data_IF_410579090214
#
_entry.id   IF_410579090214
#
_cell.length_a   1.000
_cell.length_b   1.000
_cell.length_c   1.000
_cell.angle_alpha   90.00
_cell.angle_beta   90.00
_cell.angle_gamma   90.00
#
_symmetry.space_group_name_H-M   'P 1'
#
loop_
_entity.id
_entity.type
_entity.pdbx_description
1 polymer ?
#
# COMPACT_ATOMS: atom_id res chain seq x y z
N UNK A 1 -30.50 -7.61 -2.67
CA UNK A 1 -31.48 -8.87 -2.64
C UNK A 1 -32.28 -9.36 -1.02
N UNK A 2 -32.03 -8.45 -0.31
CA UNK A 2 -32.28 -8.58 1.19
C UNK A 2 -33.27 -7.43 1.48
N UNK A 3 -33.73 -6.92 0.27
CA UNK A 3 -35.16 -5.43 0.27
C UNK A 3 -34.13 -4.40 0.83
N UNK A 4 -32.42 -3.85 1.37
CA UNK A 4 -32.46 -2.62 1.10
C UNK A 4 -32.37 -1.91 0.25
N UNK A 5 -32.62 -0.61 -0.07
CA UNK A 5 -32.88 0.14 -0.65
C UNK A 5 -31.65 1.19 -0.81
N UNK A 6 -30.96 1.38 -1.69
CA UNK A 6 -29.53 2.34 -1.71
C UNK A 6 -30.36 3.41 -1.79
N UNK A 7 -29.79 4.94 -0.95
CA UNK A 7 -30.19 5.93 -1.77
C UNK A 7 -29.21 6.50 -2.49
N UNK A 8 -27.50 5.73 -2.81
CA UNK A 8 -26.63 6.82 -3.44
C UNK A 8 -26.04 5.91 -4.16
N UNK A 9 -24.95 5.83 -4.96
CA UNK A 9 -23.84 5.25 -6.08
C UNK A 9 -22.94 5.39 -5.15
N UNK A 10 -22.61 5.51 -3.81
CA UNK A 10 -21.10 5.50 -2.85
C UNK A 10 -21.41 3.78 -2.53
N UNK A 11 -20.02 3.38 -2.50
CA UNK A 11 -19.49 2.13 -2.17
C UNK A 11 -19.71 2.37 -0.38
N UNK A 12 -19.49 3.58 0.33
CA UNK A 12 -19.84 3.54 1.49
C UNK A 12 -21.09 3.20 1.79
N UNK A 13 -21.92 3.53 1.19
CA UNK A 13 -23.99 2.76 1.91
C UNK A 13 -23.53 1.39 2.47
N UNK A 14 -23.02 0.56 1.36
CA UNK A 14 -23.00 -0.58 1.60
C UNK A 14 -22.62 -1.10 3.41
N UNK A 15 -21.91 -0.49 4.04
CA UNK A 15 -21.30 -0.65 5.14
C UNK A 15 -22.11 -0.57 6.13
N UNK A 16 -23.08 0.19 6.03
CA UNK A 16 -23.97 0.66 7.26
C UNK A 16 -24.98 -0.56 6.95
N UNK A 17 -25.33 -1.20 5.62
CA UNK A 17 -26.56 -2.00 5.41
C UNK A 17 -25.89 -3.21 5.87
N UNK A 18 -24.79 -3.65 5.56
CA UNK A 18 -23.94 -4.85 6.40
C UNK A 18 -23.93 -4.62 7.90
N UNK A 19 -23.08 -3.55 8.33
CA UNK A 19 -23.41 -3.35 9.76
C UNK A 19 -25.20 -3.96 10.30
N UNK A 20 -25.77 -3.32 9.43
CA UNK A 20 -27.36 -3.70 10.53
C UNK A 20 -27.21 -4.98 10.36
N UNK A 21 -26.55 -6.06 9.32
CA UNK A 21 -27.36 -7.13 9.10
C UNK A 21 -25.96 -8.11 10.18
N UNK A 22 -24.80 -7.87 9.65
CA UNK A 22 -23.60 -8.63 10.42
C UNK A 22 -23.02 -8.31 11.64
N UNK A 23 -23.06 -7.11 11.86
CA UNK A 23 -22.36 -6.29 13.50
C UNK A 23 -21.27 -6.18 12.60
N UNK A 24 -19.98 -6.38 13.42
CA UNK A 24 -18.94 -6.07 13.00
C UNK A 24 -18.10 -7.59 12.56
N UNK A 25 -19.10 -8.92 12.11
CA UNK A 25 -18.41 -9.45 10.86
C UNK A 25 -18.76 -8.68 9.66
N UNK A 26 -19.35 -7.68 9.29
CA UNK A 26 -19.30 -6.84 8.06
C UNK A 26 -17.48 -7.01 7.38
N UNK A 27 -16.87 -6.77 8.19
CA UNK A 27 -15.52 -6.46 7.78
C UNK A 27 -14.10 -7.51 7.32
N UNK A 28 -15.00 -9.13 7.62
CA UNK A 28 -15.01 -10.23 7.07
C UNK A 28 -15.32 -9.89 5.33
N UNK A 29 -15.82 -9.53 5.10
CA UNK A 29 -16.85 -9.87 3.67
C UNK A 29 -16.66 -8.43 2.69
N UNK A 30 -15.75 -7.62 3.24
CA UNK A 30 -15.13 -6.30 2.39
C UNK A 30 -13.82 -7.11 1.58
N UNK A 31 -14.31 -6.49 0.32
CA UNK A 31 -12.99 -7.17 -0.48
C UNK A 31 -13.11 -5.81 -1.11
N UNK A 32 -11.66 -5.29 -1.10
CA UNK A 32 -10.97 -3.36 -1.08
C UNK A 32 -10.10 -3.25 -0.43
N UNK A 33 -9.68 -1.61 -0.90
CA UNK A 33 -8.79 -0.72 -0.28
C UNK A 33 -9.43 -0.11 0.68
N UNK A 34 -9.29 -0.12 1.85
CA UNK A 34 -10.46 0.76 2.83
C UNK A 34 -9.47 1.31 3.99
N UNK A 35 -9.67 2.05 4.72
CA UNK A 35 -9.74 2.88 5.58
C UNK A 35 -11.12 3.26 6.37
N UNK A 36 -11.80 2.29 6.92
CA UNK A 36 -13.25 2.72 7.82
C UNK A 36 -13.37 3.37 9.10
N UNK A 37 -13.82 4.44 9.37
CA UNK A 37 -14.64 4.78 10.69
C UNK A 37 -15.76 4.43 10.70
N UNK A 38 -16.31 3.85 11.67
CA UNK A 38 -17.70 3.34 12.13
C UNK A 38 -17.92 4.56 13.16
N UNK A 39 -19.38 4.58 13.52
CA UNK A 39 -19.81 4.84 14.70
C UNK A 39 -20.94 4.51 14.90
N UNK A 40 -21.42 3.35 15.71
CA UNK A 40 -22.44 3.23 16.45
C UNK A 40 -22.91 3.81 17.57
N UNK A 41 -24.38 4.35 17.04
CA UNK A 41 -24.80 5.68 18.27
C UNK A 41 -25.34 4.61 19.17
N UNK A 42 -26.23 3.53 18.96
CA UNK A 42 -26.78 2.17 19.91
C UNK A 42 -25.91 1.79 20.87
N UNK A 43 -25.01 1.39 20.38
CA UNK A 43 -23.86 0.90 21.31
C UNK A 43 -22.82 1.80 22.09
N UNK A 44 -22.51 3.01 21.34
CA UNK A 44 -21.90 3.93 21.53
C UNK A 44 -20.34 3.53 21.23
N UNK A 45 -19.99 2.80 20.13
CA UNK A 45 -18.66 2.72 19.90
C UNK A 45 -18.41 3.00 18.66
N UNK A 46 -16.96 3.07 18.38
CA UNK A 46 -16.36 3.67 16.95
C UNK A 46 -15.58 2.36 16.92
N UNK A 47 -15.89 2.13 15.26
CA UNK A 47 -14.65 0.68 14.89
C UNK A 47 -14.00 1.76 14.21
N UNK A 48 -12.63 1.29 14.54
CA UNK A 48 -11.67 1.73 13.36
C UNK A 48 -11.14 0.61 12.72
N UNK A 49 -11.00 0.63 10.97
CA UNK A 49 -10.68 -0.61 10.54
C UNK A 49 -10.02 -0.10 9.66
N UNK A 50 -9.03 -0.90 9.59
CA UNK A 50 -8.27 -1.35 7.87
C UNK A 50 -8.23 -2.29 7.62
N UNK A 51 -7.87 -2.33 5.93
CA UNK A 51 -7.78 -3.30 5.35
C UNK A 51 -6.95 -4.02 5.46
N UNK A 52 -6.75 -5.33 5.03
CA UNK A 52 -6.17 -6.57 5.27
C UNK A 52 -4.81 -6.27 4.67
N UNK A 53 -4.37 -5.85 3.67
CA UNK A 53 -3.03 -5.77 3.27
C UNK A 53 -2.58 -3.75 4.04
N UNK A 54 -3.49 -3.02 4.06
CA UNK A 54 -3.20 -1.83 4.53
C UNK A 54 -2.96 -1.07 3.47
N UNK A 55 -3.87 -0.75 2.57
CA UNK A 55 -3.70 0.10 0.89
C UNK A 55 -3.91 1.48 1.60
N UNK A 56 -4.77 1.36 2.23
CA UNK A 56 -5.18 2.74 2.79
C UNK A 56 -4.70 2.75 4.59
N UNK A 57 -3.88 3.88 4.68
CA UNK A 57 -3.57 4.88 5.38
C UNK A 57 -4.05 4.41 6.75
N UNK A 58 -4.58 4.67 7.70
CA UNK A 58 -5.33 4.91 9.05
C UNK A 58 -4.37 5.30 10.66
N UNK A 59 -4.16 6.08 11.07
CA UNK A 59 -2.85 6.94 11.88
C UNK A 59 -3.70 7.31 13.19
N UNK A 60 -3.55 6.86 14.41
CA UNK A 60 -4.08 6.87 15.50
C UNK A 60 -2.79 7.59 16.79
N UNK A 61 -3.88 8.34 17.96
CA UNK A 61 -2.75 8.85 19.29
C UNK A 61 -3.96 8.35 19.67
N UNK A 62 -3.61 8.01 21.02
CA UNK A 62 -4.17 8.01 22.65
C UNK A 62 -4.55 8.79 22.84
N UNK A 63 -5.18 10.40 23.46
CA UNK A 63 -5.26 11.14 24.25
C UNK A 63 -5.11 11.36 25.51
N UNK A 64 -5.86 9.77 25.85
CA UNK A 64 -6.23 9.68 27.01
C UNK A 64 -6.89 7.99 27.45
N UNK A 65 -7.27 7.71 28.57
CA UNK A 65 -7.69 6.56 28.34
C UNK A 65 -8.51 5.76 27.56
N UNK A 66 -9.59 7.05 27.23
CA UNK A 66 -10.98 6.90 26.41
C UNK A 66 -11.20 7.72 25.15
N UNK A 67 -9.65 8.51 25.03
CA UNK A 67 -9.99 9.65 24.03
C UNK A 67 -8.99 9.20 23.01
N UNK A 68 -9.32 9.31 21.89
CA UNK A 68 -8.38 8.71 20.69
C UNK A 68 -8.67 9.81 19.55
N UNK A 69 -8.04 10.22 18.49
CA UNK A 69 -7.58 11.28 17.53
C UNK A 69 -7.07 10.21 16.64
N UNK A 70 -7.84 10.43 15.63
CA UNK A 70 -7.03 9.62 14.39
C UNK A 70 -7.59 10.40 12.93
N UNK A 71 -6.74 10.12 12.04
CA UNK A 71 -6.39 10.34 10.46
C UNK A 71 -6.25 9.10 9.54
N UNK A 72 -6.00 10.26 8.27
CA UNK A 72 -5.45 9.27 6.88
C UNK A 72 -4.02 9.66 6.75
N UNK A 73 -3.81 10.65 7.04
CA UNK A 73 -2.30 11.25 6.79
C UNK A 73 -1.67 12.31 8.28
N UNK A 74 -0.92 11.58 8.74
CA UNK A 74 -0.23 12.40 9.69
C UNK A 74 -0.40 14.01 9.73
N UNK A 75 0.33 14.31 8.65
CA UNK A 75 -0.08 15.73 8.93
C UNK A 75 -1.13 16.31 9.37
N UNK A 76 -2.09 16.02 9.49
CA UNK A 76 -3.80 15.66 9.77
C UNK A 76 -3.91 16.26 11.61
N UNK A 77 -2.82 15.53 11.98
CA UNK A 77 -2.30 14.84 13.68
C UNK A 77 -2.03 15.76 14.05
N UNK A 78 -0.59 16.46 13.10
CA UNK A 78 0.36 17.31 13.62
C UNK A 78 -0.15 18.79 13.81
N UNK A 79 -1.21 18.84 13.63
CA UNK A 79 -2.00 20.30 12.93
C UNK A 79 -3.14 20.05 14.28
N UNK A 80 -3.33 19.52 14.92
CA UNK A 80 -4.16 19.05 15.99
C UNK A 80 -3.65 19.70 17.03
N UNK A 81 -4.26 20.73 17.65
CA UNK A 81 -3.55 21.62 18.86
C UNK A 81 -3.28 20.63 20.36
N UNK A 82 -4.26 19.77 20.49
CA UNK A 82 -4.55 19.06 21.73
C UNK A 82 -3.59 18.19 21.45
N UNK A 83 -2.56 17.55 20.71
CA UNK A 83 -1.53 16.59 20.75
C UNK A 83 -0.29 17.30 20.47
N UNK A 84 0.46 16.84 21.03
CA UNK A 84 2.08 17.51 21.32
C UNK A 84 2.92 16.21 20.69
N UNK A 85 3.14 16.69 19.64
CA UNK A 85 4.04 15.70 18.74
C UNK A 85 5.70 15.36 19.30
N UNK A 86 6.38 14.65 19.64
CA UNK A 86 7.38 14.46 20.06
C UNK A 86 8.03 13.59 19.00
N UNK A 87 9.62 13.72 18.08
CA UNK A 87 9.70 12.88 17.74
C UNK A 87 10.09 11.09 18.36
N UNK A 88 10.21 10.26 17.72
CA UNK A 88 10.25 8.84 17.86
C UNK A 88 11.92 8.61 17.66
N UNK A 89 12.66 8.37 18.15
CA UNK A 89 14.23 7.96 18.46
C UNK A 89 14.12 6.59 17.64
N UNK A 90 13.73 5.78 18.32
CA UNK A 90 13.58 4.57 17.66
C UNK A 90 13.20 4.69 16.06
N UNK A 91 12.16 4.63 16.09
CA UNK A 91 11.46 4.78 14.43
C UNK A 91 12.77 6.28 12.88
N UNK A 92 13.47 6.87 13.75
CA UNK A 92 14.69 7.25 13.37
C UNK A 92 15.92 6.15 12.76
N UNK A 93 16.32 5.72 14.06
CA UNK A 93 17.20 4.29 13.69
C UNK A 93 16.59 3.55 13.17
N UNK A 94 15.17 3.37 13.07
CA UNK A 94 14.91 1.55 11.89
C UNK A 94 14.58 2.54 10.50
N UNK A 95 14.43 3.63 10.53
CA UNK A 95 14.43 4.76 9.14
C UNK A 95 15.74 4.55 8.18
N UNK A 96 17.37 4.50 8.96
CA UNK A 96 18.17 4.68 8.57
C UNK A 96 18.86 3.64 8.45
N UNK A 97 18.00 1.88 9.50
CA UNK A 97 18.33 0.53 8.72
C UNK A 97 17.39 -0.30 7.68
N UNK A 98 16.16 0.11 7.39
CA UNK A 98 15.09 -0.02 6.58
C UNK A 98 14.69 1.02 5.49
N UNK A 99 15.15 2.16 5.41
CA UNK A 99 14.85 3.24 4.78
C UNK A 99 13.21 3.17 4.50
N UNK A 100 12.61 3.11 5.62
CA UNK A 100 11.05 3.98 5.86
C UNK A 100 10.77 3.07 7.53
N UNK A 101 9.92 3.77 8.24
CA UNK A 101 9.56 3.12 9.48
C UNK A 101 8.85 2.24 9.50
N UNK A 102 8.48 0.96 9.62
CA UNK A 102 7.78 -0.13 10.08
C UNK A 102 6.81 -0.21 10.87
N UNK A 103 5.36 -0.36 10.49
CA UNK A 103 4.19 -0.27 11.33
C UNK A 103 4.33 -1.49 12.70
N UNK A 104 4.04 -0.76 13.40
CA UNK A 104 2.79 0.06 13.87
C UNK A 104 3.47 1.76 14.30
N UNK A 105 4.71 1.75 14.49
CA UNK A 105 5.41 2.87 14.26
C UNK A 105 5.30 4.07 13.58
N UNK A 106 5.20 5.23 14.13
CA UNK A 106 5.70 6.24 13.24
C UNK A 106 6.51 7.18 13.51
N UNK A 107 6.86 8.27 12.88
CA UNK A 107 8.09 9.19 13.04
C UNK A 107 7.79 10.19 14.72
N UNK A 108 6.49 9.90 14.92
CA UNK A 108 6.44 10.63 16.25
C UNK A 108 6.02 9.16 17.43
N UNK A 109 6.03 9.95 18.26
CA UNK A 109 6.18 9.11 19.66
C UNK A 109 5.00 9.09 20.05
N UNK A 110 4.17 7.62 20.67
CA UNK A 110 2.66 7.88 20.77
C UNK A 110 1.74 8.11 19.48
N UNK A 111 2.16 7.96 18.47
CA UNK A 111 1.53 7.77 17.11
C UNK A 111 1.72 6.63 16.31
N UNK A 112 0.65 5.96 16.08
CA UNK A 112 0.66 4.95 15.33
C UNK A 112 -0.39 4.29 14.23
N UNK A 113 0.34 3.72 13.35
CA UNK A 113 -0.38 3.09 12.21
C UNK A 113 -1.38 2.26 12.87
N UNK A 114 -2.61 1.87 12.67
CA UNK A 114 -3.64 0.88 12.64
C UNK A 114 -2.46 -0.20 11.62
N UNK A 115 -2.41 -0.98 12.28
CA UNK A 115 -1.72 -2.42 11.63
C UNK A 115 -2.55 -3.37 10.40
N UNK A 116 -2.25 -3.88 9.22
CA UNK A 116 -2.72 -3.89 8.30
C UNK A 116 -4.20 -5.05 8.88
N UNK A 117 -5.32 -5.81 8.21
CA UNK A 117 -5.87 -6.71 8.57
C UNK A 117 -6.69 -6.35 10.20
N UNK A 118 -6.55 -5.01 10.91
CA UNK A 118 -6.96 -4.90 12.39
C UNK A 118 -8.08 -3.86 12.38
N UNK A 119 -8.93 -4.20 13.87
CA UNK A 119 -9.79 -3.11 13.66
C UNK A 119 -9.68 -3.11 15.43
N UNK A 120 -9.81 -1.71 15.63
CA UNK A 120 -10.08 -1.19 16.62
C UNK A 120 -11.51 -0.41 17.45
N UNK A 121 -11.81 -0.85 18.53
CA UNK A 121 -12.55 -1.12 18.83
C UNK A 121 -12.34 0.09 19.96
N UNK A 122 -13.49 1.27 19.65
CA UNK A 122 -13.05 2.69 21.24
C UNK A 122 -14.29 2.43 21.96
N UNK A 123 -14.84 2.02 22.82
CA UNK A 123 -15.66 2.24 23.85
C UNK A 123 -15.64 3.39 25.20
N UNK A 124 -16.91 3.72 25.82
CA UNK A 124 -16.98 4.39 26.93
C UNK A 124 -15.63 4.00 28.01
N UNK A 125 -15.31 2.83 28.23
CA UNK A 125 -14.00 2.34 28.93
C UNK A 125 -13.36 1.51 28.65
N UNK A 126 -13.19 1.28 27.17
CA UNK A 126 -12.02 0.37 26.70
C UNK A 126 -11.65 0.87 25.23
N UNK A 127 -10.03 0.59 25.06
CA UNK A 127 -9.56 0.39 23.90
C UNK A 127 -8.96 -0.87 23.28
N UNK A 128 -9.52 -1.15 22.28
CA UNK A 128 -9.86 -2.40 22.33
C UNK A 128 -8.92 -2.94 20.91
N UNK A 129 -7.85 -3.55 20.46
CA UNK A 129 -7.69 -4.01 18.98
C UNK A 129 -7.26 -5.25 18.89
N UNK A 130 -8.00 -5.58 17.56
CA UNK A 130 -7.60 -7.28 17.58
C UNK A 130 -7.84 -7.31 15.44
N UNK A 131 -7.27 -8.31 15.27
CA UNK A 131 -7.13 -9.00 13.81
C UNK A 131 -8.71 -9.42 13.53
N UNK A 132 -8.92 -9.14 12.46
CA UNK A 132 -10.33 -9.71 11.78
C UNK A 132 -10.24 -10.09 10.60
N UNK A 133 -8.93 -10.82 10.15
CA UNK A 133 -8.80 -11.66 9.35
C UNK A 133 -7.46 -12.00 9.60
N UNK A 134 -7.31 -13.67 9.20
CA UNK A 134 -6.21 -14.62 9.75
C UNK A 134 -6.09 -15.14 8.14
N UNK A 135 -4.89 -14.98 7.79
CA UNK A 135 -4.43 -15.40 6.33
C UNK A 135 -3.68 -17.26 6.58
N UNK A 136 -3.72 -17.76 8.00
CA UNK A 136 -3.18 -18.92 7.96
C UNK A 136 -4.09 -19.64 7.62
N UNK A 137 -5.42 -19.93 7.44
CA UNK A 137 -6.75 -20.68 7.45
C UNK A 137 -6.53 -20.61 5.53
N UNK A 138 -5.89 -20.24 4.56
CA UNK A 138 -5.96 -20.33 3.59
C UNK A 138 -4.86 -21.42 3.12
N UNK A 139 -4.20 -21.70 3.53
CA UNK A 139 -2.39 -22.54 3.19
C UNK A 139 -3.58 -23.79 2.90
N UNK A 140 -4.40 -24.61 1.91
CA UNK A 140 -4.23 -25.68 1.28
C UNK A 140 -3.41 -25.97 0.17
N UNK A 141 -2.87 -26.91 0.75
CA UNK A 141 -1.65 -27.98 -1.32
C UNK A 141 -2.61 -27.68 -1.91
N UNK A 142 -2.33 -27.81 -3.20
CA UNK A 142 -2.81 -28.18 -4.51
C UNK A 142 -2.02 -28.39 -5.33
N UNK A 143 -2.61 -29.35 -6.59
CA UNK A 143 -1.88 -29.78 -7.64
C UNK A 143 -1.30 -28.71 -8.71
N UNK A 144 -0.07 -28.52 -8.63
CA UNK A 144 0.66 -27.88 -9.40
C UNK A 144 -0.52 -27.19 -10.77
N UNK A 145 -1.04 -27.95 -11.67
CA UNK A 145 -1.82 -27.22 -12.49
C UNK A 145 -2.86 -26.95 -11.96
N UNK A 146 -3.39 -27.13 -10.98
CA UNK A 146 -4.63 -25.99 -10.51
C UNK A 146 -4.24 -24.70 -10.17
N UNK A 147 -3.15 -24.78 -9.32
CA UNK A 147 -2.06 -23.88 -9.15
C UNK A 147 -2.37 -22.62 -10.05
N UNK A 148 -1.76 -22.80 -11.17
CA UNK A 148 -1.51 -21.78 -12.48
C UNK A 148 -2.82 -21.49 -12.68
N UNK A 149 -3.87 -22.43 -13.36
CA UNK A 149 -4.99 -22.02 -13.37
C UNK A 149 -5.97 -20.76 -12.25
N UNK A 150 -5.35 -21.42 -10.95
CA UNK A 150 -6.05 -20.38 -9.86
C UNK A 150 -5.40 -19.00 -9.45
N UNK A 151 -4.24 -18.97 -9.88
CA UNK A 151 -3.14 -17.68 -10.02
C UNK A 151 -3.81 -17.02 -11.03
N UNK A 152 -3.96 -17.45 -12.17
CA UNK A 152 -4.19 -16.53 -13.21
C UNK A 152 -5.72 -16.15 -13.01
N UNK A 153 -6.66 -16.80 -12.44
CA UNK A 153 -8.24 -16.61 -12.37
C UNK A 153 -8.33 -15.27 -11.24
N UNK A 154 -7.21 -15.60 -10.06
CA UNK A 154 -7.28 -14.53 -9.12
C UNK A 154 -6.87 -13.52 -9.15
N UNK A 155 -5.51 -13.59 -9.92
CA UNK A 155 -5.06 -12.40 -10.30
C UNK A 155 -5.38 -11.32 -11.75
N UNK A 156 -6.42 -12.17 -12.45
CA UNK A 156 -7.15 -10.95 -13.46
C UNK A 156 -7.86 -10.47 -12.78
N UNK A 157 -9.58 -11.46 -11.96
CA UNK A 157 -9.80 -10.85 -10.37
C UNK A 157 -9.51 -9.83 -9.99
N UNK A 158 -8.76 -9.83 -9.62
CA UNK A 158 -8.24 -9.02 -8.74
C UNK A 158 -7.61 -7.55 -9.37
N UNK A 159 -7.27 -7.76 -10.43
CA UNK A 159 -6.83 -6.39 -11.64
C UNK A 159 -8.48 -5.77 -11.68
N UNK A 160 -9.57 -6.76 -12.36
CA UNK A 160 -10.66 -6.33 -12.66
C UNK A 160 -11.37 -5.41 -11.95
N UNK A 161 -11.52 -5.91 -10.53
CA UNK A 161 -11.99 -5.16 -9.60
C UNK A 161 -11.74 -3.93 -9.10
N UNK A 162 -10.85 -3.36 -9.65
CA UNK A 162 -9.80 -2.40 -8.93
C UNK A 162 -9.70 -1.60 -10.40
N UNK A 163 -10.49 -1.72 -11.46
CA UNK A 163 -10.87 -0.93 -12.78
C UNK A 163 -12.25 -0.55 -11.98
N UNK A 164 -13.12 -1.23 -11.25
CA UNK A 164 -14.50 -0.26 -10.84
C UNK A 164 -14.12 1.12 -10.43
N UNK A 165 -14.16 2.50 -10.98
CA UNK A 165 -14.31 3.49 -10.11
C UNK A 165 -15.12 4.85 -11.36
N UNK A 166 -14.98 5.60 -10.70
CA UNK A 166 -15.40 6.87 -11.02
C UNK A 166 -14.98 7.52 -11.15
N UNK A 167 -13.54 7.22 -11.64
CA UNK A 167 -12.70 8.85 -11.97
C UNK A 167 -11.84 7.54 -13.23
N UNK A 168 -11.11 8.40 -13.91
CA UNK A 168 -9.89 7.74 -14.89
C UNK A 168 -8.88 6.99 -14.14
N UNK A 169 -8.54 6.22 -14.67
CA UNK A 169 -7.96 4.80 -14.09
C UNK A 169 -6.85 4.65 -15.14
N UNK A 170 -5.42 4.35 -14.84
CA UNK A 170 -4.03 4.12 -15.54
C UNK A 170 -3.51 3.50 -14.91
N UNK A 171 -2.83 3.11 -15.20
CA UNK A 171 -1.42 1.94 -14.76
C UNK A 171 0.10 2.28 -15.13
N UNK A 172 0.80 2.18 -14.26
CA UNK A 172 2.77 2.04 -14.18
C UNK A 172 2.68 1.03 -15.31
N UNK A 173 3.86 1.71 -15.90
CA UNK A 173 4.26 0.54 -16.83
C UNK A 173 5.68 0.54 -17.17
N UNK A 174 6.92 -0.45 -16.30
CA UNK A 174 7.82 -0.15 -16.39
C UNK A 174 8.73 -1.20 -17.50
N UNK A 175 7.76 -2.08 -17.82
CA UNK A 175 8.25 -2.95 -19.19
C UNK A 175 8.83 -4.37 -17.93
N UNK A 176 9.09 -4.72 -16.84
CA UNK A 176 8.84 -5.48 -15.91
C UNK A 176 7.49 -6.46 -15.74
N UNK A 177 7.51 -8.09 -15.98
CA UNK A 177 6.40 -8.70 -15.67
C UNK A 177 5.19 -8.06 -15.34
N UNK A 178 4.95 -7.80 -13.88
CA UNK A 178 4.02 -7.44 -13.13
C UNK A 178 3.29 -5.95 -13.86
N UNK A 179 3.92 -5.27 -14.23
CA UNK A 179 3.06 -3.86 -14.01
C UNK A 179 2.86 -4.31 -15.84
N UNK A 180 3.17 -4.89 -16.68
CA UNK A 180 2.84 -5.60 -18.00
C UNK A 180 1.82 -6.43 -17.84
N UNK A 181 1.29 -7.67 -16.91
CA UNK A 181 0.24 -8.36 -16.64
C UNK A 181 -0.93 -7.48 -16.41
N UNK A 182 -0.94 -6.45 -15.47
CA UNK A 182 -1.87 -5.17 -15.03
C UNK A 182 -2.31 -4.48 -16.54
N UNK A 183 -1.00 -4.09 -17.03
CA UNK A 183 -1.78 -2.95 -18.11
C UNK A 183 -2.47 -3.75 -19.27
N UNK A 184 -1.96 -5.10 -19.67
CA UNK A 184 -2.45 -6.40 -20.27
C UNK A 184 -3.88 -6.39 -19.97
N UNK A 185 -4.10 -6.89 -18.93
CA UNK A 185 -5.59 -7.05 -18.47
C UNK A 185 -6.81 -5.62 -18.44
N UNK A 186 -5.88 -4.70 -18.13
CA UNK A 186 -6.60 -3.36 -17.94
C UNK A 186 -6.66 -2.73 -19.44
N UNK A 187 -6.20 -3.14 -20.25
CA UNK A 187 -6.30 -2.38 -21.64
C UNK A 187 -7.67 -3.40 -22.59
N UNK A 188 -7.99 -4.67 -21.93
CA UNK A 188 -8.87 -5.44 -22.22
C UNK A 188 -10.16 -4.78 -22.15
N UNK A 189 -10.27 -4.01 -21.10
CA UNK A 189 -11.60 -3.17 -19.85
C UNK A 189 -11.44 -1.80 -20.24
N UNK A 190 -10.62 -1.12 -20.71
CA UNK A 190 -10.61 0.28 -20.53
C UNK A 190 -10.20 0.67 -22.27
N UNK A 191 -10.90 1.12 -23.17
CA UNK A 191 -10.38 1.67 -23.93
C UNK A 191 -9.38 2.57 -23.74
N UNK A 192 -8.40 2.67 -24.51
CA UNK A 192 -7.63 3.95 -24.59
C UNK A 192 -6.63 4.60 -23.15
N UNK A 193 -6.67 3.01 -22.68
CA UNK A 193 -5.76 3.08 -21.54
C UNK A 193 -4.51 4.03 -21.30
N UNK A 194 -4.00 4.92 -20.24
CA UNK A 194 -3.11 5.46 -20.29
C UNK A 194 -2.26 4.85 -19.21
N UNK A 195 -1.46 4.63 -19.80
CA UNK A 195 0.32 4.12 -19.06
C UNK A 195 1.15 5.03 -18.89
N UNK A 196 2.22 4.98 -18.00
CA UNK A 196 3.24 5.68 -17.68
C UNK A 196 4.32 5.29 -17.33
N UNK A 197 5.15 5.40 -17.69
CA UNK A 197 7.00 5.19 -16.98
C UNK A 197 8.00 6.55 -16.96
N UNK A 198 9.25 5.93 -16.03
CA UNK A 198 9.85 6.68 -15.95
C UNK A 198 10.96 6.19 -17.07
N UNK A 199 11.84 7.93 -17.48
CA UNK A 199 12.91 7.32 -18.09
C UNK A 199 13.53 8.27 -17.92
N UNK A 200 15.00 8.04 -17.96
CA UNK A 200 16.30 9.07 -17.68
C UNK A 200 16.88 9.64 -19.28
N UNK A 201 17.10 11.25 -19.06
CA UNK A 201 17.81 12.01 -20.44
C UNK A 201 19.38 11.19 -20.70
N UNK A 202 19.34 11.47 -21.73
CA UNK A 202 20.66 10.95 -21.96
C UNK A 202 22.00 11.24 -21.23
N UNK A 203 22.62 10.10 -20.49
CA UNK A 203 23.59 10.58 -19.64
C UNK A 203 23.11 10.77 -18.51
N UNK A 204 21.88 10.89 -17.37
CA UNK A 204 21.66 11.33 -16.37
C UNK A 204 20.50 9.76 -16.07
N UNK A 205 20.82 8.31 -16.50
CA UNK A 205 20.62 7.62 -15.94
C UNK A 205 21.77 7.01 -14.64
N UNK A 206 22.15 6.98 -13.30
CA UNK A 206 23.13 7.48 -12.11
C UNK A 206 23.35 5.85 -12.27
N UNK A 207 22.78 4.70 -13.10
CA UNK A 207 23.15 3.37 -13.30
C UNK A 207 23.70 3.32 -14.38
N UNK A 208 24.22 3.81 -15.43
CA UNK A 208 25.05 3.96 -16.75
C UNK A 208 24.10 3.41 -17.66
N UNK A 209 23.10 3.89 -17.80
CA UNK A 209 21.69 3.53 -18.80
C UNK A 209 21.48 2.08 -18.51
N UNK A 210 21.70 1.00 -16.74
CA UNK A 210 20.98 -0.52 -16.96
C UNK A 210 19.66 -0.49 -16.59
N UNK A 211 19.14 0.70 -16.05
CA UNK A 211 17.77 1.07 -15.32
C UNK A 211 17.07 1.59 -16.06
N UNK A 212 17.14 2.23 -17.52
CA UNK A 212 16.53 2.72 -18.04
C UNK A 212 15.14 1.85 -18.81
N UNK A 213 14.33 0.92 -18.17
CA UNK A 213 13.47 -0.03 -19.02
C UNK A 213 12.35 0.98 -19.87
N UNK A 214 12.11 2.70 -19.85
CA UNK A 214 11.55 2.70 -20.76
C UNK A 214 11.22 2.37 -22.06
N UNK A 215 12.25 1.97 -22.98
CA UNK A 215 12.08 1.57 -24.63
C UNK A 215 11.02 0.53 -24.14
N UNK A 216 11.44 -0.42 -23.38
CA UNK A 216 10.54 -2.18 -23.24
C UNK A 216 9.17 -1.39 -22.45
N UNK A 217 8.79 -0.39 -22.22
CA UNK A 217 7.26 -0.14 -21.98
C UNK A 217 6.43 0.02 -23.17
N UNK A 218 7.42 1.01 -23.50
CA UNK A 218 7.23 2.08 -24.92
C UNK A 218 6.79 0.78 -26.15
N UNK A 219 7.21 -0.32 -26.44
CA UNK A 219 7.90 -1.30 -27.30
C UNK A 219 5.78 -2.44 -26.68
N UNK A 220 5.76 -2.21 -25.81
CA UNK A 220 4.82 -3.28 -24.89
C UNK A 220 3.29 -2.47 -24.87
N UNK A 221 3.88 -1.19 -24.64
CA UNK A 221 2.40 -0.37 -24.55
C UNK A 221 1.71 -0.14 -25.92
N UNK A 222 2.56 0.04 -27.18
CA UNK A 222 2.46 -0.02 -28.36
C UNK A 222 1.67 -1.31 -29.21
N UNK A 223 1.92 -2.73 -28.47
CA UNK A 223 0.97 -4.04 -28.67
C UNK A 223 0.09 -3.97 -28.00
N UNK A 224 -0.01 -3.30 -27.00
CA UNK A 224 -1.26 -2.82 -26.29
C UNK A 224 -2.37 -1.89 -26.53
N UNK A 225 -1.89 -1.26 -27.67
CA UNK A 225 -2.41 -0.19 -28.00
C UNK A 225 -2.62 0.90 -26.92
N UNK A 226 -2.19 0.90 -26.02
CA UNK A 226 -2.31 1.70 -25.22
C UNK A 226 -1.72 3.45 -25.25
N UNK A 227 -2.32 4.67 -24.52
CA UNK A 227 -1.89 5.97 -24.31
C UNK A 227 -0.87 6.03 -23.83
N UNK A 228 0.41 5.62 -24.23
CA UNK A 228 1.82 5.69 -23.47
C UNK A 228 2.39 7.17 -23.05
N UNK A 229 3.20 7.83 -21.80
CA UNK A 229 3.57 8.71 -21.57
C UNK A 229 4.93 8.01 -21.10
N UNK A 230 5.95 8.13 -21.41
CA UNK A 230 7.81 8.13 -20.95
C UNK A 230 8.13 9.36 -20.49
N UNK A 231 7.91 9.73 -18.92
CA UNK A 231 8.52 11.08 -18.18
C UNK A 231 10.33 11.18 -18.12
N UNK A 232 10.87 11.63 -18.93
CA UNK A 232 12.02 11.96 -18.92
C UNK A 232 12.58 12.79 -18.22
N UNK A 233 13.17 12.31 -17.29
CA UNK A 233 14.17 12.97 -16.42
C UNK A 233 15.64 12.75 -15.86
N UNK A 234 15.72 14.19 -15.06
CA UNK A 234 17.41 13.65 -14.99
C UNK A 234 17.41 14.99 -13.46
N UNK A 235 18.51 14.65 -12.80
CA UNK A 235 19.07 15.02 -11.19
C UNK A 235 18.42 15.78 -10.97
N UNK A 236 18.42 17.18 -11.64
CA UNK A 236 17.26 18.41 -10.97
C UNK A 236 15.90 17.86 -10.62
N UNK A 237 15.42 17.53 -11.67
CA UNK A 237 14.26 16.92 -11.31
C UNK A 237 13.78 16.82 -10.14
N UNK A 238 14.78 15.79 -9.93
CA UNK A 238 14.24 14.89 -8.19
C UNK A 238 15.31 15.85 -7.10
N UNK A 239 15.78 16.55 -7.52
CA UNK A 239 16.02 18.17 -6.32
C UNK A 239 14.92 19.07 -6.20
N UNK A 240 14.66 19.19 -7.12
CA UNK A 240 13.28 20.31 -7.35
C UNK A 240 12.07 19.80 -6.90
N UNK A 241 12.06 18.36 -7.00
CA UNK A 241 10.56 18.32 -5.98
C UNK A 241 10.84 18.00 -4.56
N UNK A 242 11.97 17.38 -4.20
CA UNK A 242 12.27 17.01 -3.02
C UNK A 242 11.44 17.42 -1.98
N UNK A 243 11.78 18.83 -1.58
CA UNK A 243 10.41 19.11 -0.28
C UNK A 243 8.89 18.92 -0.53
N UNK A 244 8.82 19.08 -1.89
CA UNK A 244 7.01 18.74 -1.48
C UNK A 244 6.59 16.78 -1.91
N UNK A 245 7.83 16.25 -1.73
CA UNK A 245 7.91 14.98 -2.01
C UNK A 245 7.61 14.69 -0.06
N UNK A 246 8.39 15.31 0.09
CA UNK A 246 8.88 15.06 2.36
C UNK A 246 7.73 15.77 2.37
N UNK A 247 7.02 16.78 1.74
CA UNK A 247 5.39 17.48 2.77
C UNK A 247 4.27 16.03 2.40
N UNK A 248 4.76 15.51 1.39
CA UNK A 248 3.48 14.53 1.08
C UNK A 248 3.45 13.10 1.46
N UNK A 249 5.16 12.92 1.65
CA UNK A 249 5.38 11.35 2.59
C UNK A 249 4.87 11.01 3.53
N UNK A 250 4.51 12.57 4.42
CA UNK A 250 4.21 12.68 5.80
C UNK A 250 4.82 11.74 6.76
N UNK A 251 6.26 11.38 5.96
CA UNK A 251 6.86 10.28 6.95
C UNK A 251 8.41 10.00 6.16
N UNK A 252 9.70 10.03 6.50
CA UNK A 252 10.87 10.04 6.11
C UNK A 252 10.81 8.69 5.02
N UNK A 253 11.21 8.37 4.04
CA UNK A 253 11.11 7.56 3.12
C UNK A 253 12.47 7.76 2.02
N UNK A 254 13.26 7.01 2.71
CA UNK A 254 14.39 6.68 1.70
C UNK A 254 15.02 5.91 0.18
N UNK A 255 13.52 5.17 -0.01
CA UNK A 255 13.66 4.56 -1.21
C UNK A 255 13.46 5.25 -2.49
N UNK A 256 14.52 5.25 -3.49
CA UNK A 256 14.98 6.59 -4.40
C UNK A 256 13.78 6.17 -6.01
N UNK A 257 13.18 4.93 -5.28
CA UNK A 257 11.88 4.88 -6.32
C UNK A 257 10.50 5.80 -6.22
N UNK A 258 10.38 6.16 -4.84
CA UNK A 258 9.58 7.07 -4.44
C UNK A 258 9.09 8.45 -5.41
N UNK A 259 10.25 9.13 -5.75
CA UNK A 259 10.87 10.13 -6.16
C UNK A 259 9.88 9.95 -7.38
N UNK A 260 10.45 9.10 -7.82
CA UNK A 260 9.97 8.50 -9.68
C UNK A 260 8.45 8.59 -9.67
N UNK A 261 7.77 7.76 -8.92
CA UNK A 261 6.53 7.52 -8.80
C UNK A 261 5.64 8.92 -8.46
N UNK A 262 6.35 9.86 -7.33
CA UNK A 262 5.57 11.04 -7.72
C UNK A 262 5.65 12.20 -8.90
N UNK A 263 6.89 12.19 -9.39
CA UNK A 263 6.86 12.81 -11.00
C UNK A 263 5.87 12.34 -11.73
N UNK A 264 5.67 10.82 -11.59
CA UNK A 264 4.70 10.02 -12.79
C UNK A 264 3.21 10.11 -12.03
N UNK A 265 2.94 10.34 -11.10
CA UNK A 265 1.50 10.44 -10.03
C UNK A 265 1.14 12.11 -10.63
N UNK A 266 2.28 13.28 -10.28
CA UNK A 266 2.09 14.05 -10.39
C UNK A 266 1.71 14.78 -12.12
N UNK A 267 2.66 14.39 -13.31
CA UNK A 267 1.84 14.10 -14.79
C UNK A 267 0.61 13.54 -15.21
N UNK A 268 0.47 12.00 -14.37
CA UNK A 268 -0.96 11.69 -14.87
C UNK A 268 -1.78 12.36 -14.24
N UNK A 269 -1.95 13.35 -13.19
CA UNK A 269 -2.81 14.05 -12.42
C UNK A 269 -3.41 15.11 -13.29
N UNK A 270 -1.77 15.58 -14.12
CA UNK A 270 -2.01 17.10 -14.84
C UNK A 270 -3.04 16.59 -16.22
N UNK A 271 -2.84 15.17 -17.00
CA UNK A 271 -3.63 14.37 -17.50
C UNK A 271 -4.74 13.87 -17.20
N UNK A 272 -5.39 14.05 -16.15
CA UNK A 272 -6.77 14.05 -15.85
C UNK A 272 -6.79 12.39 -14.73
N UNK A 273 -5.65 11.77 -14.90
CA UNK A 273 -5.82 10.21 -13.88
C UNK A 273 -5.45 10.76 -12.79
N UNK A 274 -6.87 10.24 -11.99
CA UNK A 274 -6.66 9.82 -10.60
C UNK A 274 -6.58 9.20 -10.31
N UNK A 275 -6.11 7.35 -10.67
CA UNK A 275 -5.96 6.44 -10.04
C UNK A 275 -5.13 6.06 -10.90
N UNK A 276 -3.79 5.47 -10.35
CA UNK A 276 -2.97 4.32 -11.33
C UNK A 276 -2.59 3.37 -10.67
N UNK A 277 -2.65 1.89 -11.19
CA UNK A 277 -2.59 0.90 -10.76
C UNK A 277 -1.12 0.38 -10.96
N UNK A 278 -0.37 -0.13 -9.75
CA UNK A 278 1.06 -0.57 -9.71
C UNK A 278 1.15 -2.49 -9.61
N UNK A 279 2.38 -2.91 -9.67
CA UNK A 279 2.72 -4.45 -9.90
C UNK A 279 2.96 -4.25 -8.25
N UNK A 280 3.09 -3.18 -7.11
CA UNK A 280 3.33 -3.22 -5.89
C UNK A 280 2.86 -4.38 -5.09
N UNK A 281 3.69 -5.46 -4.85
CA UNK A 281 3.56 -6.48 -3.78
C UNK A 281 3.48 -8.19 -4.48
N UNK A 282 3.57 -7.62 -5.86
CA UNK A 282 3.89 -9.00 -6.69
C UNK A 282 5.49 -9.78 -6.47
N UNK A 283 6.33 -9.05 -6.66
CA UNK A 283 7.29 -9.83 -5.85
C UNK A 283 7.61 -10.16 -4.73
N UNK A 284 6.78 -9.50 -3.28
CA UNK A 284 6.41 -9.93 -2.19
C UNK A 284 5.74 -11.44 -2.15
N UNK A 285 4.93 -11.18 -3.09
CA UNK A 285 3.75 -12.52 -3.19
C UNK A 285 4.39 -13.84 -3.81
N UNK A 286 5.00 -13.29 -4.98
CA UNK A 286 5.25 -14.70 -5.42
C UNK A 286 7.09 -14.73 -6.08
N UNK A 287 7.67 -13.94 -4.61
CA UNK A 287 9.33 -14.11 -4.68
C UNK A 287 10.28 -14.07 -5.94
N UNK A 288 9.58 -12.65 -6.16
CA UNK A 288 10.20 -12.25 -7.61
C UNK A 288 11.17 -11.71 -7.13
N UNK A 289 11.91 -11.49 -6.03
CA UNK A 289 13.34 -10.94 -5.66
C UNK A 289 14.79 -11.53 -5.38
N UNK A 290 15.47 -11.34 -6.30
CA UNK A 290 16.86 -12.30 -6.11
C UNK A 290 17.42 -12.68 -5.11
N UNK A 291 17.28 -11.89 -3.99
CA UNK A 291 17.61 -12.20 -2.59
C UNK A 291 16.84 -13.34 -2.12
N UNK A 292 15.60 -13.68 -2.76
CA UNK A 292 14.91 -14.81 -2.43
C UNK A 292 15.72 -15.99 -2.48
N UNK A 293 16.97 -16.08 -3.25
CA UNK A 293 17.38 -17.27 -3.50
C UNK A 293 18.38 -17.41 -2.25
N UNK A 294 18.70 -16.76 -1.60
CA UNK A 294 19.80 -16.94 -0.02
C UNK A 294 18.75 -17.55 0.70
N UNK A 295 17.67 -17.00 0.91
CA UNK A 295 16.47 -17.73 2.09
C UNK A 295 16.92 -19.50 2.15
N UNK A 296 17.33 -20.03 0.86
CA UNK A 296 17.00 -21.48 0.92
C UNK A 296 18.42 -22.02 1.61
N UNK A 297 19.57 -20.84 1.91
CA UNK A 297 21.21 -21.21 2.45
C UNK A 297 20.96 -20.90 3.87
N UNK A 298 19.66 -20.51 4.08
CA UNK A 298 19.59 -20.20 6.12
C UNK A 298 18.74 -21.28 6.79
N UNK A 299 20.03 -21.90 7.31
CA UNK A 299 19.13 -23.45 7.74
C UNK A 299 18.20 -23.36 8.99
N UNK A 300 18.51 -21.83 9.83
CA UNK A 300 17.80 -21.55 10.49
C UNK A 300 16.89 -20.32 10.46
N UNK A 301 15.73 -19.87 10.62
CA UNK A 301 15.06 -18.62 10.88
C UNK A 301 14.15 -18.80 12.22
N UNK A 302 15.28 -18.47 13.34
CA UNK A 302 14.54 -18.05 14.67
C UNK A 302 12.98 -17.31 14.35
N UNK A 303 12.15 -18.65 14.84
CA UNK A 303 10.66 -17.92 15.59
C UNK A 303 11.07 -17.07 16.26
N UNK A 304 10.05 -15.56 16.48
CA UNK A 304 10.66 -14.54 16.92
C UNK A 304 9.75 -14.23 18.26
N UNK A 305 11.04 -15.02 19.47
CA UNK A 305 10.82 -15.31 21.08
C UNK A 305 11.17 -14.11 21.44
N UNK A 306 10.26 -13.46 22.21
CA UNK A 306 10.58 -12.33 23.20
C UNK A 306 11.63 -12.12 23.89
N UNK A 307 12.67 -12.58 23.45
CA UNK A 307 14.31 -12.38 24.26
C UNK A 307 15.34 -11.98 23.45
N UNK A 308 15.28 -10.76 23.63
CA UNK A 308 16.73 -9.50 22.95
C UNK A 308 17.74 -10.50 23.61
N UNK A 309 18.40 -11.45 22.83
CA UNK A 309 19.74 -11.83 22.63
C UNK A 309 20.40 -10.53 21.64
N UNK A 310 21.71 -10.40 22.40
CA UNK A 310 22.62 -9.99 21.93
C UNK A 310 23.06 -9.76 20.53
N UNK A 311 23.19 -11.26 20.01
CA UNK A 311 23.88 -12.01 18.69
C UNK A 311 22.75 -11.47 17.73
N UNK A 312 21.55 -11.04 17.63
CA UNK A 312 21.02 -10.63 16.38
C UNK A 312 21.64 -9.47 15.63
N UNK A 313 22.34 -8.66 15.99
CA UNK A 313 23.56 -7.55 15.09
C UNK A 313 24.61 -8.30 14.06
N UNK A 314 24.65 -9.27 13.83
CA UNK A 314 25.23 -10.16 12.79
C UNK A 314 24.48 -10.75 11.47
N UNK A 315 23.34 -10.55 11.86
CA UNK A 315 22.01 -10.73 10.40
C UNK A 315 22.05 -9.90 9.79
N UNK A 316 22.07 -8.33 10.44
CA UNK A 316 21.85 -6.64 10.11
C UNK A 316 22.91 -6.26 9.06
N UNK A 317 23.94 -7.08 8.85
CA UNK A 317 25.14 -6.09 8.15
C UNK A 317 25.14 -7.89 6.88
N UNK A 318 24.51 -8.80 6.88
CA UNK A 318 24.28 -9.33 5.63
C UNK A 318 23.64 -8.85 4.77
N UNK A 319 22.58 -8.32 5.04
CA UNK A 319 21.60 -7.72 4.10
C UNK A 319 21.93 -6.27 3.65
N UNK A 320 22.44 -5.31 4.00
CA UNK A 320 23.21 -4.32 3.49
C UNK A 320 24.55 -4.05 2.51
N UNK A 321 24.42 -5.39 2.14
CA UNK A 321 25.73 -5.43 1.12
C UNK A 321 25.37 -5.61 -0.51
#
# INVERSE_FOLDING_TARGET
KKGYIFRTHSDGEVICHLYDEYGEKLFNLLDGMFAISLWDVKLKKLYLVRDYIGEKPLYYSKLSSNEIVYSSELKALKDFPPLKLELNKQAIWDYISFLWIPEPNTIYKDVYALSPGCMMIVSENNIETKKYIDFKEYQKPKEYKDLVSDTRSRVTNSIESRLISDVEVGCFLSGGVDSSIIAAIASKKINNLRTYTIGFEKGEDPYGGNNDESQYAQEFAEKLNTIHKTIRVKASDFKNILEEFVHYSDQPFGVSSGLGIYLITKKARKDGVKVLLSGDGADEMFGGYSWYKYLNKIDYIPESSDKSSKDDLSFHNSCAS
#
